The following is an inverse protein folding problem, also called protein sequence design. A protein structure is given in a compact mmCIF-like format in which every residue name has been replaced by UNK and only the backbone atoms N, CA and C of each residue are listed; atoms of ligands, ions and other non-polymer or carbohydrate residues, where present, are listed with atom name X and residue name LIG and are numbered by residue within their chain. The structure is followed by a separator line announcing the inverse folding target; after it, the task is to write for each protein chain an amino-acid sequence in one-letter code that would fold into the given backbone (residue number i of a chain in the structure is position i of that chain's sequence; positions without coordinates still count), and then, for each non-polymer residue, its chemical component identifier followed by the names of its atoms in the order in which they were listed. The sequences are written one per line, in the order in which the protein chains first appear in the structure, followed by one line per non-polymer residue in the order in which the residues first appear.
data_IF_987458533624
#
_entry.id   IF_987458533624
#
_cell.length_a   1.000
_cell.length_b   1.000
_cell.length_c   1.000
_cell.angle_alpha   90.00
_cell.angle_beta   90.00
_cell.angle_gamma   90.00
#
_symmetry.space_group_name_H-M   'P 1'
#
loop_
_entity.id
_entity.type
_entity.pdbx_description
1 polymer ?
#
# COMPACT_ATOMS: atom_id res chain seq x y z
N UNK A 1 15.21 -19.94 22.50
CA UNK A 1 14.21 -19.54 21.53
C UNK A 1 14.75 -19.21 20.02
N UNK A 2 13.69 -19.89 19.41
CA UNK A 2 12.67 -19.87 17.80
C UNK A 2 12.91 -18.26 18.14
N UNK A 3 14.07 -17.43 17.08
CA UNK A 3 14.15 -16.11 16.80
C UNK A 3 13.45 -16.20 15.70
N UNK A 4 12.33 -15.13 15.96
CA UNK A 4 10.96 -15.14 14.47
C UNK A 4 11.78 -14.40 13.85
N UNK A 5 11.14 -14.61 12.33
CA UNK A 5 12.06 -14.30 10.78
C UNK A 5 10.63 -13.12 10.67
N UNK A 6 11.50 -12.34 10.59
CA UNK A 6 10.59 -11.21 9.48
C UNK A 6 10.43 -10.91 8.41
N UNK A 7 9.41 -10.29 8.14
CA UNK A 7 9.27 -10.48 6.41
C UNK A 7 8.25 -9.07 5.99
N UNK A 8 9.17 -8.80 4.98
CA UNK A 8 8.19 -7.81 4.17
C UNK A 8 7.52 -7.71 3.05
N UNK A 9 6.35 -7.37 2.40
CA UNK A 9 5.82 -7.23 1.70
C UNK A 9 4.67 -5.94 0.84
N UNK A 10 5.08 -5.73 -0.22
CA UNK A 10 4.50 -4.63 -0.69
C UNK A 10 3.19 -5.03 -1.67
N UNK A 11 1.94 -4.34 -1.53
CA UNK A 11 0.85 -3.90 -2.59
C UNK A 11 0.79 -3.28 -3.62
N UNK A 12 1.34 -2.87 -4.71
CA UNK A 12 1.15 -2.02 -5.34
C UNK A 12 -0.60 -1.83 -5.73
N UNK A 13 -1.48 -2.46 -5.64
CA UNK A 13 -2.71 -2.41 -6.57
C UNK A 13 -3.45 -3.85 -5.34
N UNK A 14 -4.75 -3.31 -5.69
CA UNK A 14 -6.12 -3.79 -4.86
C UNK A 14 -6.36 -2.95 -3.68
N UNK A 15 -6.93 -3.74 -2.70
CA UNK A 15 -7.49 -3.01 -1.36
C UNK A 15 -6.52 -2.52 -0.40
N UNK A 16 -6.53 -1.30 -0.28
CA UNK A 16 -5.57 -0.79 0.52
C UNK A 16 -5.21 -1.75 2.13
N UNK A 17 -6.00 -1.91 2.56
CA UNK A 17 -5.76 -3.36 3.59
C UNK A 17 -5.34 -4.51 3.15
N UNK A 18 -3.97 -4.26 3.60
CA UNK A 18 -2.47 -5.51 3.10
C UNK A 18 -2.69 -6.38 4.42
N UNK A 19 -3.41 -8.04 3.61
CA UNK A 19 -2.89 -9.08 5.03
C UNK A 19 -2.56 -10.08 4.15
N UNK A 20 -2.07 -11.31 4.75
CA UNK A 20 -1.74 -12.54 4.41
C UNK A 20 -2.38 -12.99 2.67
N UNK A 21 -3.80 -12.72 2.83
CA UNK A 21 -4.25 -13.41 2.04
C UNK A 21 -4.94 -12.47 0.61
N UNK A 22 -3.99 -11.12 0.59
CA UNK A 22 -3.73 -10.55 -0.52
C UNK A 22 -3.84 -10.50 -1.22
N UNK A 23 -4.38 -10.50 -2.56
CA UNK A 23 -4.09 -11.11 -4.08
C UNK A 23 -2.46 -10.55 -4.45
N UNK A 24 -2.60 -9.15 -3.82
CA UNK A 24 -1.33 -8.88 -4.85
C UNK A 24 0.27 -9.44 -3.97
N UNK A 25 -0.07 -9.57 -3.01
CA UNK A 25 1.47 -10.03 -1.87
C UNK A 25 0.61 -11.79 -1.67
N UNK A 26 -0.05 -12.13 -2.39
CA UNK A 26 0.04 -13.93 -2.05
C UNK A 26 0.94 -15.08 -2.66
N UNK A 27 1.53 -14.30 -3.82
CA UNK A 27 2.59 -15.21 -4.22
C UNK A 27 3.81 -14.90 -3.45
N UNK A 28 4.07 -13.65 -2.65
CA UNK A 28 5.10 -13.33 -2.11
C UNK A 28 5.21 -13.85 -1.16
N UNK A 29 4.26 -14.17 -0.31
CA UNK A 29 3.73 -14.93 0.91
C UNK A 29 4.46 -16.44 0.91
N UNK A 30 3.76 -17.07 -0.32
CA UNK A 30 4.17 -18.40 -0.92
C UNK A 30 5.88 -18.52 -1.03
N UNK A 31 6.53 -17.72 -1.33
CA UNK A 31 7.80 -17.66 -2.11
C UNK A 31 8.25 -17.57 -0.89
N UNK A 32 8.32 -16.61 0.23
CA UNK A 32 8.71 -16.03 1.36
C UNK A 32 8.56 -17.79 2.37
N UNK A 33 7.67 -18.01 2.26
CA UNK A 33 7.02 -19.43 3.44
C UNK A 33 7.97 -21.00 2.92
N UNK A 34 8.04 -20.71 1.65
CA UNK A 34 9.29 -21.62 0.80
C UNK A 34 10.98 -21.46 1.21
N UNK A 35 11.08 -20.22 1.16
CA UNK A 35 11.94 -19.80 1.42
C UNK A 35 12.69 -20.40 3.13
N UNK A 36 11.88 -19.67 3.87
CA UNK A 36 11.76 -19.37 5.39
C UNK A 36 11.73 -21.95 5.66
N UNK A 37 11.08 -21.91 5.12
CA UNK A 37 11.16 -23.18 5.39
C UNK A 37 12.61 -23.95 4.73
N UNK A 38 13.00 -23.99 3.95
CA UNK A 38 14.23 -24.13 3.16
C UNK A 38 15.32 -24.05 4.00
N UNK A 39 15.13 -22.86 4.56
CA UNK A 39 16.33 -22.13 5.54
C UNK A 39 16.29 -23.16 6.69
N UNK A 40 15.18 -23.17 7.69
CA UNK A 40 14.88 -23.65 8.92
C UNK A 40 15.04 -25.06 8.61
N UNK A 41 14.82 -26.08 7.77
CA UNK A 41 15.07 -27.41 7.36
C UNK A 41 16.48 -28.07 7.56
N UNK A 42 17.44 -27.24 7.18
CA UNK A 42 18.64 -27.45 7.07
C UNK A 42 19.58 -27.20 8.60
N UNK A 43 18.91 -26.50 9.71
CA UNK A 43 18.76 -26.18 10.85
C UNK A 43 18.22 -27.07 11.68
N UNK A 44 18.67 -28.24 12.06
CA UNK A 44 17.84 -29.67 12.23
C UNK A 44 16.78 -29.79 13.81
N UNK A 45 16.80 -28.34 14.31
CA UNK A 45 15.97 -28.39 15.53
C UNK A 45 14.55 -27.27 15.73
N UNK A 46 14.31 -26.63 14.28
CA UNK A 46 13.06 -25.76 14.26
C UNK A 46 12.17 -25.94 13.64
N UNK A 47 10.89 -26.54 14.24
CA UNK A 47 9.42 -26.43 14.25
C UNK A 47 8.99 -25.30 15.42
N UNK A 48 8.40 -24.50 13.89
CA UNK A 48 7.29 -23.36 14.69
C UNK A 48 7.61 -22.17 14.71
N UNK A 49 8.95 -21.89 14.03
CA UNK A 49 9.37 -20.69 14.55
C UNK A 49 8.26 -19.41 13.65
N UNK A 50 7.22 -18.47 14.19
CA UNK A 50 6.50 -17.80 13.62
C UNK A 50 7.52 -16.85 12.73
N UNK A 51 6.64 -16.85 11.59
CA UNK A 51 6.90 -15.36 10.56
C UNK A 51 6.59 -14.20 10.96
N UNK A 52 6.65 -13.45 11.25
CA UNK A 52 6.04 -11.67 11.18
C UNK A 52 5.99 -10.96 10.08
N UNK A 53 4.56 -10.80 9.73
CA UNK A 53 4.94 -9.53 7.89
C UNK A 53 4.55 -8.52 8.60
N UNK A 54 5.45 -7.99 7.43
CA UNK A 54 5.06 -6.07 7.44
C UNK A 54 4.46 -5.85 6.26
N UNK A 55 3.33 -5.06 5.74
CA UNK A 55 2.54 -4.68 4.90
C UNK A 55 2.36 -3.40 4.31
N UNK A 56 2.84 -2.84 3.13
CA UNK A 56 2.64 -1.57 2.69
C UNK A 56 1.85 -1.86 1.75
N UNK A 57 0.84 -0.70 1.51
CA UNK A 57 0.16 -0.65 0.62
C UNK A 57 0.81 0.72 -0.45
N UNK A 58 1.26 0.80 -1.51
CA UNK A 58 1.84 1.54 -2.66
C UNK A 58 1.85 1.63 -3.54
N UNK A 59 0.61 2.10 -4.48
CA UNK A 59 0.79 2.32 -5.39
C UNK A 59 1.86 3.25 -6.47
N UNK A 60 2.45 4.28 -6.13
CA UNK A 60 3.91 4.85 -6.24
C UNK A 60 4.84 4.96 -5.13
N UNK A 61 5.97 4.72 -5.17
CA UNK A 61 6.99 4.91 -4.12
C UNK A 61 8.28 6.08 -4.42
N UNK A 62 7.98 7.06 -3.36
CA UNK A 62 8.60 8.38 -3.96
C UNK A 62 9.84 8.17 -2.90
N UNK A 63 10.33 7.01 -2.13
CA UNK A 63 11.34 6.98 -0.85
C UNK A 63 10.94 6.59 -0.17
N UNK A 64 11.84 6.39 0.98
CA UNK A 64 11.19 5.32 2.00
C UNK A 64 10.18 5.63 2.79
N UNK A 65 10.10 7.15 3.29
CA UNK A 65 8.64 7.74 3.26
C UNK A 65 6.83 6.91 2.88
N UNK A 66 6.90 6.71 1.82
CA UNK A 66 6.32 6.16 1.21
C UNK A 66 5.75 4.85 1.88
N UNK A 67 6.90 4.17 2.34
CA UNK A 67 6.67 2.76 3.15
C UNK A 67 6.98 2.62 4.19
N UNK A 68 6.14 3.55 5.44
CA UNK A 68 6.28 3.39 6.56
C UNK A 68 6.49 2.41 7.76
N UNK A 69 5.99 1.13 7.12
CA UNK A 69 6.12 -0.32 7.49
C UNK A 69 7.49 -0.59 7.13
N UNK A 70 7.90 -1.16 6.05
CA UNK A 70 9.32 -1.14 5.88
C UNK A 70 10.33 -0.33 6.33
N UNK A 71 10.01 1.14 6.75
CA UNK A 71 10.80 2.22 7.49
C UNK A 71 10.63 1.34 8.72
N UNK A 72 9.68 1.15 9.65
CA UNK A 72 9.76 0.99 10.75
C UNK A 72 10.22 -0.56 11.12
N UNK A 73 10.24 -1.06 10.38
CA UNK A 73 10.62 -3.11 10.46
C UNK A 73 12.33 -2.92 10.30
N UNK A 74 12.82 -1.81 9.38
CA UNK A 74 14.24 -2.04 8.82
C UNK A 74 14.91 -0.89 10.44
N UNK A 75 14.51 -0.32 11.05
CA UNK A 75 14.86 0.11 12.11
C UNK A 75 14.88 -0.49 13.58
N UNK A 76 13.71 -1.69 13.86
CA UNK A 76 13.58 -2.74 14.62
C UNK A 76 14.49 -4.25 14.29
N UNK A 77 15.01 -4.00 12.81
CA UNK A 77 15.81 -5.55 12.72
C UNK A 77 17.20 -4.97 13.40
N UNK A 78 17.24 -5.87 14.45
CA UNK A 78 19.07 -5.62 14.83
C UNK A 78 19.91 -6.18 14.31
N UNK A 79 20.96 -5.59 14.31
CA UNK A 79 22.38 -6.38 13.85
C UNK A 79 22.54 -7.91 13.36
N UNK A 80 23.21 -8.09 12.34
CA UNK A 80 22.99 -9.16 12.20
C UNK A 80 21.97 -10.38 11.80
N UNK A 81 20.22 -9.43 12.22
CA UNK A 81 19.75 -9.81 11.43
C UNK A 81 18.66 -9.52 10.01
N UNK A 82 18.23 -10.05 8.95
CA UNK A 82 17.36 -9.78 7.97
C UNK A 82 15.70 -9.32 7.92
N UNK A 83 15.48 -8.53 7.24
CA UNK A 83 14.08 -8.88 6.83
C UNK A 83 13.90 -8.81 5.57
N UNK A 84 13.30 -9.87 5.17
CA UNK A 84 12.91 -10.78 3.61
C UNK A 84 12.05 -10.10 3.19
N UNK A 85 12.22 -9.83 1.89
CA UNK A 85 11.35 -9.76 1.03
C UNK A 85 11.39 -10.87 -0.14
N UNK A 86 10.23 -11.07 -0.83
CA UNK A 86 9.98 -12.19 -2.26
C UNK A 86 11.13 -11.26 -3.31
N UNK A 87 10.98 -9.98 -3.70
CA UNK A 87 12.36 -9.92 -4.21
C UNK A 87 12.22 -7.94 -4.50
N UNK A 88 14.05 -7.81 -4.54
CA UNK A 88 13.93 -6.11 -4.32
C UNK A 88 13.57 -5.55 -5.32
N UNK A 89 13.51 -5.93 -6.36
CA UNK A 89 12.68 -5.66 -7.62
C UNK A 89 11.63 -4.74 -7.53
N UNK A 90 10.73 -5.30 -6.91
CA UNK A 90 9.10 -4.60 -6.32
C UNK A 90 9.32 -3.21 -6.37
N UNK A 91 10.43 -3.13 -5.45
CA UNK A 91 10.60 -1.90 -4.62
C UNK A 91 10.48 -0.60 -5.78
N UNK A 92 11.85 -0.65 -6.85
CA UNK A 92 11.50 0.38 -7.73
C UNK A 92 10.56 -0.12 -9.42
N UNK A 93 9.83 -1.11 -9.16
CA UNK A 93 8.85 -1.08 -10.37
C UNK A 93 7.89 -0.46 -9.40
N UNK A 94 7.46 -0.15 -7.72
CA UNK A 94 6.62 0.88 -7.84
C UNK A 94 7.01 2.39 -7.84
N UNK A 95 8.19 3.01 -8.73
CA UNK A 95 8.74 3.85 -8.66
C UNK A 95 8.37 4.61 -9.86
N UNK A 96 7.49 6.07 -9.62
CA UNK A 96 7.19 6.98 -10.94
C UNK A 96 7.84 7.20 -12.14
N UNK A 97 9.11 7.35 -11.75
CA UNK A 97 10.08 7.32 -12.37
C UNK A 97 11.47 7.37 -11.81
N UNK A 98 12.66 8.28 -12.36
CA UNK A 98 14.42 7.89 -11.98
C UNK A 98 14.22 8.40 -10.74
N UNK A 99 14.22 9.76 -10.91
CA UNK A 99 14.40 10.25 -9.37
C UNK A 99 14.11 9.56 -8.20
N UNK A 100 12.37 9.03 -8.14
CA UNK A 100 12.00 8.24 -6.95
C UNK A 100 12.67 7.34 -6.47
N UNK A 101 13.53 6.23 -7.86
CA UNK A 101 14.42 5.21 -8.03
C UNK A 101 15.11 5.61 -6.97
N UNK A 102 16.24 6.49 -7.38
CA UNK A 102 17.60 7.02 -6.86
C UNK A 102 17.44 7.52 -5.41
N UNK A 103 16.36 8.28 -5.03
CA UNK A 103 15.68 8.84 -3.62
C UNK A 103 15.88 7.37 -2.52
N UNK A 104 14.71 6.36 -3.37
CA UNK A 104 14.55 5.01 -2.52
C UNK A 104 15.89 4.36 -2.12
N UNK A 105 16.94 4.49 -3.37
CA UNK A 105 18.03 3.36 -3.18
C UNK A 105 19.25 4.26 -2.44
N UNK A 106 19.04 5.50 -2.02
CA UNK A 106 19.87 6.46 -1.32
C UNK A 106 19.02 6.15 0.28
N UNK A 107 17.53 6.38 0.51
CA UNK A 107 17.16 5.75 1.60
C UNK A 107 17.11 4.63 2.34
N UNK A 108 17.49 3.69 1.24
CA UNK A 108 17.68 1.97 2.01
C UNK A 108 19.26 1.88 2.09
N UNK A 109 20.67 2.75 1.77
CA UNK A 109 21.11 2.25 1.54
C UNK A 109 21.69 2.44 3.35
N UNK A 110 21.77 2.92 3.84
CA UNK A 110 21.80 2.93 5.77
C UNK A 110 21.42 1.73 6.26
N UNK A 111 20.47 0.84 5.42
CA UNK A 111 19.78 -0.29 5.44
C UNK A 111 20.09 -1.45 4.95
N UNK A 112 21.25 -0.96 4.21
CA UNK A 112 21.22 -2.24 2.77
C UNK A 112 21.53 -3.85 2.88
N UNK A 113 22.59 -3.40 4.17
CA UNK A 113 22.96 -5.19 5.19
C UNK A 113 21.89 -5.25 5.55
N UNK A 114 20.54 -4.66 6.01
CA UNK A 114 19.30 -5.78 6.50
C UNK A 114 18.25 -6.31 5.78
N UNK A 115 18.14 -5.69 4.34
CA UNK A 115 17.11 -5.94 3.86
C UNK A 115 17.85 -7.53 2.72
N UNK A 116 17.09 -8.29 2.91
CA UNK A 116 17.29 -9.72 1.99
C UNK A 116 16.28 -10.31 0.82
N UNK A 117 16.84 -10.04 -0.29
CA UNK A 117 15.54 -10.55 -1.46
C UNK A 117 16.54 -11.73 -1.73
N UNK A 118 14.82 -12.54 -1.62
CA UNK A 118 14.81 -14.33 -1.88
C UNK A 118 14.98 -14.74 -3.24
N UNK A 119 14.65 -13.91 -3.94
CA UNK A 119 15.07 -14.00 -5.48
C UNK A 119 16.35 -13.59 -6.15
N UNK A 120 17.03 -13.15 -5.01
CA UNK A 120 18.61 -12.58 -5.34
C UNK A 120 18.87 -13.59 -4.32
N UNK A 121 18.78 -13.82 -3.44
CA UNK A 121 19.12 -14.56 -2.32
C UNK A 121 20.63 -14.57 -1.89
N UNK A 122 20.32 -12.95 -1.56
CA UNK A 122 21.49 -11.89 -0.93
C UNK A 122 20.78 -10.93 -0.46
N UNK A 123 21.74 -9.89 0.59
CA UNK A 123 21.27 -9.10 1.34
C UNK A 123 21.61 -7.71 0.07
N UNK A 124 20.87 -6.45 0.43
CA UNK A 124 21.07 -5.69 -0.63
C UNK A 124 22.26 -4.77 -0.31
N UNK A 125 23.28 -5.23 0.29
CA UNK A 125 24.42 -4.80 0.09
C UNK A 125 25.53 -5.24 -0.21
N UNK A 126 25.28 -6.53 -0.70
CA UNK A 126 26.17 -7.46 -1.35
C UNK A 126 25.74 -7.65 -2.90
N UNK A 127 24.86 -6.70 -3.41
CA UNK A 127 24.59 -6.82 -5.01
C UNK A 127 25.48 -5.46 -5.50
N UNK A 128 25.91 -5.88 -6.59
CA UNK A 128 26.70 -5.08 -7.49
C UNK A 128 26.03 -3.83 -8.27
N UNK A 129 26.40 -2.82 -8.56
CA UNK A 129 25.79 -1.36 -8.81
C UNK A 129 25.04 -2.04 -10.42
N UNK A 130 25.98 -2.92 -11.13
CA UNK A 130 25.44 -3.44 -12.57
C UNK A 130 23.97 -4.45 -11.84
N UNK A 131 23.76 -5.14 -10.87
CA UNK A 131 23.05 -6.11 -10.40
C UNK A 131 21.65 -5.04 -9.92
N UNK A 132 22.05 -4.20 -9.25
CA UNK A 132 20.93 -2.82 -9.07
C UNK A 132 20.30 -2.67 -10.30
N UNK A 133 21.24 -1.39 -11.29
CA UNK A 133 20.38 -1.00 -12.60
C UNK A 133 19.93 -2.42 -13.40
N UNK A 134 19.79 -3.63 -13.05
CA UNK A 134 19.15 -5.00 -13.60
C UNK A 134 18.11 -5.25 -12.92
N UNK A 135 17.60 -4.87 -11.35
CA UNK A 135 17.01 -5.18 -10.72
C UNK A 135 15.82 -3.70 -11.30
N UNK A 136 16.02 -2.54 -11.15
CA UNK A 136 15.61 -1.18 -11.46
C UNK A 136 14.87 -1.12 -12.91
N UNK A 137 15.90 -1.88 -13.79
CA UNK A 137 15.11 -1.79 -14.82
C UNK A 137 14.06 -3.36 -15.43
N UNK A 138 14.02 -4.55 -13.58
CA UNK A 138 13.42 -5.35 -14.36
C UNK A 138 14.28 -6.87 -14.89
N UNK A 139 15.44 -6.11 -15.71
CA UNK A 139 15.63 -6.85 -16.72
C UNK A 139 16.39 -8.30 -15.45
N UNK A 140 16.79 -8.37 -14.38
CA UNK A 140 17.37 -9.69 -13.54
C UNK A 140 16.95 -10.52 -13.34
N UNK A 141 16.87 -12.04 -13.85
CA UNK A 141 16.57 -13.22 -13.68
C UNK A 141 16.66 -14.01 -12.12
N UNK A 142 15.57 -14.48 -11.59
CA UNK A 142 15.74 -15.14 -10.10
C UNK A 142 16.67 -16.10 -10.36
N UNK A 143 17.33 -15.95 -8.97
CA UNK A 143 18.45 -16.91 -8.75
C UNK A 143 17.54 -18.27 -8.03
N UNK A 144 16.69 -17.67 -7.21
CA UNK A 144 15.43 -19.10 -6.46
C UNK A 144 14.71 -19.45 -7.20
N UNK A 145 14.43 -20.88 -7.06
CA UNK A 145 13.29 -21.61 -7.52
C UNK A 145 12.10 -21.24 -6.47
N UNK A 146 10.82 -20.41 -6.97
CA UNK A 146 10.26 -19.89 -6.66
C UNK A 146 8.52 -20.87 -6.26
N UNK A 147 7.92 -20.57 -5.33
CA UNK A 147 6.74 -21.08 -5.34
C UNK A 147 6.45 -21.91 -7.00
N UNK A 148 5.79 -22.71 -6.97
CA UNK A 148 4.87 -22.59 -8.35
C UNK A 148 3.54 -21.76 -8.26
N UNK A 149 3.15 -20.98 -9.41
CA UNK A 149 2.69 -20.46 -9.84
C UNK A 149 1.02 -20.92 -9.45
N UNK A 150 -0.05 -20.54 -8.73
CA UNK A 150 -1.35 -21.12 -8.76
C UNK A 150 -1.87 -20.65 -10.13
N UNK A 151 -2.51 -22.16 -10.53
CA UNK A 151 -2.83 -22.49 -11.70
C UNK A 151 -3.68 -21.22 -11.98
N UNK A 152 -3.92 -21.00 -13.14
CA UNK A 152 -4.85 -19.70 -13.52
C UNK A 152 -6.04 -20.17 -13.22
N UNK A 153 -6.73 -19.69 -11.85
CA UNK A 153 -7.82 -20.21 -12.15
C UNK A 153 -9.15 -20.17 -13.16
N UNK A 154 -9.98 -20.45 -13.76
CA UNK A 154 -11.44 -20.14 -14.61
C UNK A 154 -11.59 -19.04 -14.46
N UNK A 155 -11.84 -18.46 -15.35
CA UNK A 155 -12.04 -17.21 -16.51
C UNK A 155 -13.23 -16.89 -15.03
N UNK A 156 -14.44 -17.19 -14.83
CA UNK A 156 -15.35 -17.15 -14.54
C UNK A 156 -15.19 -16.71 -12.61
N UNK A 157 -14.30 -17.51 -12.48
CA UNK A 157 -13.77 -17.09 -10.80
C UNK A 157 -13.19 -15.70 -10.79
N UNK A 158 -12.71 -15.14 -11.88
CA UNK A 158 -11.30 -14.04 -11.90
C UNK A 158 -12.65 -13.16 -12.66
N UNK A 159 -13.54 -13.05 -12.60
CA UNK A 159 -14.68 -11.77 -12.96
C UNK A 159 -15.55 -11.78 -11.61
N UNK A 160 -15.85 -12.59 -11.12
CA UNK A 160 -16.42 -12.64 -10.03
C UNK A 160 -15.71 -12.47 -9.04
N UNK A 161 -14.97 -12.33 -8.58
CA UNK A 161 -13.80 -11.78 -7.84
C UNK A 161 -13.39 -10.01 -8.20
N UNK A 162 -13.58 -9.92 -9.60
CA UNK A 162 -13.05 -8.43 -10.17
C UNK A 162 -14.26 -7.74 -9.60
N UNK A 163 -15.93 -8.15 -10.04
CA UNK A 163 -17.11 -7.48 -9.48
C UNK A 163 -17.15 -7.48 -8.17
N UNK A 164 -16.65 -8.13 -7.06
CA UNK A 164 -16.93 -8.52 -5.85
C UNK A 164 -15.85 -7.44 -5.23
N UNK A 165 -14.88 -7.41 -5.68
CA UNK A 165 -13.51 -6.26 -5.63
C UNK A 165 -14.27 -4.71 -5.92
N UNK A 166 -14.72 -4.93 -6.64
CA UNK A 166 -15.55 -3.20 -7.33
C UNK A 166 -16.53 -2.91 -6.91
N UNK A 167 -17.55 -3.51 -6.26
CA UNK A 167 -18.67 -3.61 -5.07
C UNK A 167 -17.94 -2.59 -4.07
N UNK A 168 -17.41 -3.39 -3.21
CA UNK A 168 -16.34 -3.00 -2.12
C UNK A 168 -15.49 -1.90 -2.32
N UNK A 169 -14.97 -1.65 -3.83
CA UNK A 169 -14.49 -0.52 -4.01
C UNK A 169 -15.75 0.75 -4.30
N UNK A 170 -16.17 0.43 -4.48
CA UNK A 170 -17.59 1.08 -4.58
C UNK A 170 -18.09 1.91 -3.59
N UNK A 171 -18.58 0.95 -2.68
CA UNK A 171 -18.72 0.87 -1.25
C UNK A 171 -17.86 1.96 -0.23
N UNK A 172 -16.42 1.84 -0.28
CA UNK A 172 -15.79 2.46 0.22
C UNK A 172 -15.23 4.19 -0.20
N UNK A 173 -15.77 4.02 -1.51
CA UNK A 173 -15.73 5.23 -1.78
C UNK A 173 -16.63 6.20 -1.79
N UNK A 174 -17.88 5.61 -1.88
CA UNK A 174 -19.14 6.48 -1.70
C UNK A 174 -19.37 7.00 -0.12
N UNK A 175 -18.70 5.73 1.24
CA UNK A 175 -18.68 6.47 2.39
C UNK A 175 -17.69 7.65 2.29
N UNK A 176 -16.28 7.32 1.89
CA UNK A 176 -15.37 8.39 2.09
C UNK A 176 -15.88 10.03 1.06
N UNK A 177 -16.81 9.45 0.61
CA UNK A 177 -17.34 10.89 -0.68
C UNK A 177 -18.84 11.37 0.35
N UNK A 178 -19.64 10.90 1.52
CA UNK A 178 -20.62 10.63 2.11
C UNK A 178 -19.83 11.72 2.97
N UNK A 179 -19.13 10.89 3.66
CA UNK A 179 -18.18 11.66 4.88
C UNK A 179 -17.88 13.33 4.48
N UNK A 180 -17.16 13.19 3.15
CA UNK A 180 -16.91 14.55 3.07
C UNK A 180 -17.85 15.25 2.68
N UNK A 181 -19.32 14.90 2.57
CA UNK A 181 -20.10 15.80 1.88
C UNK A 181 -20.88 16.38 3.43
N UNK A 182 -20.92 15.17 4.26
CA UNK A 182 -21.52 15.97 5.65
C UNK A 182 -20.53 17.28 6.37
N UNK A 183 -18.97 16.73 6.31
CA UNK A 183 -18.34 18.07 6.28
C UNK A 183 -18.37 19.59 6.12
N UNK A 184 -18.74 19.20 4.53
CA UNK A 184 -19.36 20.53 3.51
C UNK A 184 -20.60 20.99 4.36
N UNK A 185 -21.68 20.54 4.16
CA UNK A 185 -23.07 20.67 4.67
C UNK A 185 -22.80 21.29 5.96
N UNK A 186 -21.93 20.93 7.49
CA UNK A 186 -22.00 21.58 8.42
C UNK A 186 -20.99 22.73 8.18
N UNK A 187 -20.33 22.97 7.29
CA UNK A 187 -19.81 25.00 6.67
C UNK A 187 -20.63 25.41 6.35
N UNK A 188 -21.78 24.83 5.53
CA UNK A 188 -23.05 25.61 4.91
C UNK A 188 -23.52 26.22 5.85
N UNK A 189 -24.19 25.05 6.97
CA UNK A 189 -25.04 25.80 7.90
C UNK A 189 -24.07 26.47 9.52
N UNK A 190 -22.37 26.37 9.54
CA UNK A 190 -22.15 27.38 10.10
C UNK A 190 -21.84 28.77 9.24
N UNK A 191 -22.16 28.87 7.87
CA UNK A 191 -22.06 30.24 6.80
C UNK A 191 -23.58 30.99 7.46
N UNK A 192 -24.44 30.13 7.16
CA UNK A 192 -26.19 30.59 7.43
C UNK A 192 -25.88 30.99 8.29
N UNK A 193 -25.66 30.90 9.76
CA UNK A 193 -26.03 31.51 10.86
C UNK A 193 -25.84 32.54 10.38
N UNK A 194 -24.88 33.53 10.18
CA UNK A 194 -24.35 34.21 9.84
C UNK A 194 -24.29 35.40 8.64
N UNK A 195 -24.82 34.90 7.82
CA UNK A 195 -25.84 35.75 6.17
C UNK A 195 -26.37 35.22 5.81
N UNK A 196 -27.38 35.89 5.05
CA UNK A 196 -28.82 35.78 4.40
C UNK A 196 -28.34 34.94 2.96
N UNK A 197 -27.51 34.68 2.42
CA UNK A 197 -27.12 33.75 1.36
C UNK A 197 -25.63 32.79 1.41
N UNK A 198 -25.60 31.75 1.54
CA UNK A 198 -24.11 31.34 1.55
C UNK A 198 -23.93 30.83 -0.03
N UNK A 199 -22.94 31.09 -0.63
CA UNK A 199 -22.45 30.60 -1.63
C UNK A 199 -22.10 29.42 -2.10
N UNK A 200 -21.78 28.81 -3.37
CA UNK A 200 -20.56 27.85 -3.01
C UNK A 200 -19.13 27.88 -3.17
N UNK A 201 -19.01 28.85 -3.10
CA UNK A 201 -17.52 29.61 -3.32
C UNK A 201 -17.22 30.08 -1.63
N UNK A 202 -18.10 30.40 -0.99
CA UNK A 202 -18.05 30.48 0.54
C UNK A 202 -17.57 29.55 1.09
N UNK A 203 -18.30 28.52 0.81
CA UNK A 203 -18.27 27.37 1.50
C UNK A 203 -16.97 26.76 0.75
N UNK A 204 -16.17 26.68 -0.42
CA UNK A 204 -15.51 26.26 -0.74
C UNK A 204 -13.87 27.19 -0.04
N UNK A 205 -14.13 28.35 0.05
CA UNK A 205 -12.51 29.29 0.66
C UNK A 205 -12.72 29.19 2.14
N UNK A 206 -14.22 28.65 2.53
CA UNK A 206 -13.95 28.31 4.47
C UNK A 206 -13.17 27.12 5.19
N UNK A 207 -13.55 26.29 3.80
CA UNK A 207 -12.94 24.53 3.86
C UNK A 207 -11.54 24.38 3.87
N UNK A 208 -11.53 25.14 2.53
CA UNK A 208 -9.82 24.93 2.52
C UNK A 208 -9.02 26.16 3.42
N UNK A 209 -9.60 27.49 4.27
CA UNK A 209 -8.93 28.09 5.24
C UNK A 209 -8.92 27.21 6.59
N UNK A 210 -10.06 25.99 6.67
CA UNK A 210 -10.12 24.72 8.48
C UNK A 210 -9.15 24.08 7.54
N UNK A 211 -8.32 23.81 6.34
CA UNK A 211 -7.54 23.26 5.80
C UNK A 211 -7.90 21.39 5.51
N UNK A 212 -9.46 21.61 5.11
CA UNK A 212 -10.30 21.12 4.58
C UNK A 212 -9.57 20.35 3.31
N UNK A 213 -9.86 18.82 2.56
CA UNK A 213 -9.15 18.69 1.31
C UNK A 213 -10.37 17.80 0.76
N UNK A 214 -10.50 17.73 -0.69
CA UNK A 214 -11.42 16.80 -1.19
C UNK A 214 -10.30 15.00 -0.65
N UNK A 215 -11.39 14.45 -1.43
CA UNK A 215 -10.98 12.53 -0.86
C UNK A 215 -9.81 12.58 -1.94
N UNK A 216 -9.23 13.30 -2.97
CA UNK A 216 -8.51 13.27 -3.76
C UNK A 216 -6.82 14.39 -3.41
N UNK A 217 -7.30 14.98 -2.16
CA UNK A 217 -6.44 15.71 -1.17
C UNK A 217 -6.23 17.04 -1.67
N UNK A 218 -7.31 17.69 -3.39
CA UNK A 218 -7.17 18.67 -3.45
C UNK A 218 -8.00 19.85 -2.68
N UNK A 219 -7.40 21.28 -3.21
CA UNK A 219 -8.25 22.13 -2.54
C UNK A 219 -9.75 22.15 -3.12
N UNK A 220 -10.72 22.35 -2.38
CA UNK A 220 -12.04 22.75 -2.63
C UNK A 220 -12.14 24.03 -4.05
N UNK A 221 -13.20 23.64 -5.08
CA UNK A 221 -13.68 24.39 -5.67
C UNK A 221 -15.10 24.57 -6.33
N UNK A 222 -15.63 25.74 -6.12
CA UNK A 222 -17.37 25.64 -5.93
C UNK A 222 -18.20 24.69 -6.57
N UNK A 223 -17.67 24.19 -8.05
CA UNK A 223 -18.48 23.51 -8.55
C UNK A 223 -17.87 21.97 -8.10
N UNK A 224 -17.19 21.25 -7.52
CA UNK A 224 -16.99 19.98 -6.61
C UNK A 224 -17.40 20.41 -5.38
N UNK A 225 -17.52 21.45 -4.95
CA UNK A 225 -18.71 21.74 -3.66
C UNK A 225 -20.65 21.32 -4.09
N UNK A 226 -20.67 21.95 -4.55
CA UNK A 226 -22.11 21.91 -5.48
C UNK A 226 -22.65 20.54 -5.82
N UNK A 227 -21.60 19.89 -6.39
CA UNK A 227 -21.64 18.28 -7.10
C UNK A 227 -21.86 17.41 -5.51
N UNK A 228 -21.00 17.62 -4.18
CA UNK A 228 -20.75 17.22 -3.48
C UNK A 228 -21.99 17.39 -2.32
N UNK A 229 -22.47 18.73 -2.34
CA UNK A 229 -23.73 18.71 -1.51
C UNK A 229 -25.18 18.32 -2.04
N UNK A 230 -25.21 18.60 -3.80
CA UNK A 230 -26.02 17.71 -4.35
C UNK A 230 -26.39 16.30 -4.04
N UNK A 231 -25.48 15.82 -4.02
CA UNK A 231 -25.18 14.40 -3.77
C UNK A 231 -25.53 13.70 -2.26
N UNK A 232 -25.89 14.43 -0.97
CA UNK A 232 -26.48 14.36 0.07
C UNK A 232 -27.97 14.83 -0.52
N UNK A 233 -28.33 15.76 -1.14
CA UNK A 233 -29.78 16.02 -1.23
C UNK A 233 -30.80 15.25 -2.59
N UNK A 234 -29.84 14.12 -2.69
CA UNK A 234 -29.85 12.92 -3.88
C UNK A 234 -30.36 11.80 -3.35
N UNK A 235 -30.36 11.54 -1.73
CA UNK A 235 -30.30 9.81 -1.39
C UNK A 235 -31.46 10.26 -0.42
N UNK A 236 -32.75 9.85 -0.38
CA UNK A 236 -33.89 10.01 0.32
C UNK A 236 -34.33 8.52 1.11
N UNK A 237 -33.26 7.62 1.29
CA UNK A 237 -32.71 6.65 2.10
C UNK A 237 -31.87 6.52 3.38
N UNK A 238 -31.82 7.98 3.78
CA UNK A 238 -30.53 7.48 5.13
C UNK A 238 -31.30 7.93 6.30
N UNK A 239 -32.74 7.69 6.46
CA UNK A 239 -33.12 8.10 7.78
C UNK A 239 -33.69 6.75 8.52
N UNK A 240 -33.60 5.59 7.74
CA UNK A 240 -34.07 4.45 8.40
C UNK A 240 -32.74 3.34 9.13
N UNK A 241 -32.03 3.64 9.01
CA UNK A 241 -30.33 2.72 9.28
C UNK A 241 -30.05 3.61 11.05
N UNK A 242 -30.74 3.40 12.04
CA UNK A 242 -30.38 3.42 13.53
C UNK A 242 -30.50 2.07 13.83
#
# INVERSE_FOLDING_TARGET
MNKAVSAYLIATHGRREVTEDHPAVRQQVANIRIFVRKVQSRTEEQEGGKTNYYFDYARKVRGLSSLPKLERALTRVSEGHFLIMDGLSRLWRACPNREARDRLLADLELYSSKLFGVRQISPLSDLTRETIDLLMSGALNPRFQLAPREVKRPHIVRQLQTASASVVSKKVRRSAADAKAHELHRIRDELQAGTDRVTNKMIADRANEQGLRTTRGGHWRPDTVARQLKRLSADPHSEDDI
#
